data_IF_173683680193
#
_entry.id   IF_173683680193
#
_cell.length_a   1.000
_cell.length_b   1.000
_cell.length_c   1.000
_cell.angle_alpha   90.00
_cell.angle_beta   90.00
_cell.angle_gamma   90.00
#
_symmetry.space_group_name_H-M   'P 1'
#
loop_
_entity.id
_entity.type
_entity.pdbx_description
1 polymer ?
#
# COMPACT_ATOMS: atom_id res chain seq x y z
N UNK A 1 101.50 -7.90 132.75
CA UNK A 1 102.16 -7.87 133.68
C UNK A 1 103.90 -7.66 133.25
N UNK A 2 104.71 -7.59 134.60
CA UNK A 2 106.34 -7.28 134.79
C UNK A 2 107.02 -8.17 133.61
N UNK A 3 107.95 -7.68 132.85
CA UNK A 3 109.66 -7.08 133.61
C UNK A 3 110.89 -6.58 132.27
N UNK A 4 111.32 -5.69 133.01
CA UNK A 4 112.87 -5.39 132.49
C UNK A 4 113.43 -5.61 130.99
N UNK A 5 114.89 -5.71 131.37
CA UNK A 5 115.45 -3.56 131.25
C UNK A 5 116.79 -4.11 130.10
N UNK A 6 118.40 -3.01 129.95
CA UNK A 6 119.43 -3.36 129.85
C UNK A 6 119.61 -3.37 127.96
N UNK A 7 120.91 -3.20 127.44
CA UNK A 7 122.25 -2.33 127.82
C UNK A 7 122.85 -2.12 126.33
N UNK A 8 124.02 -1.77 125.64
CA UNK A 8 124.85 -0.70 126.47
C UNK A 8 126.36 -0.21 124.95
N UNK A 9 126.22 1.24 124.83
CA UNK A 9 127.39 1.87 123.74
C UNK A 9 127.68 1.00 122.38
N UNK A 10 128.88 1.41 121.47
CA UNK A 10 129.84 2.57 121.68
C UNK A 10 129.76 3.03 120.11
N UNK A 11 130.90 3.79 119.18
CA UNK A 11 132.12 4.17 120.05
C UNK A 11 132.12 5.75 118.74
N UNK A 12 133.35 6.58 118.53
CA UNK A 12 132.85 7.80 117.70
C UNK A 12 135.03 7.91 116.86
N UNK A 13 135.09 8.42 115.14
CA UNK A 13 135.84 8.58 114.69
C UNK A 13 135.01 9.22 113.39
N UNK A 14 135.95 10.51 112.41
CA UNK A 14 136.74 11.33 112.79
C UNK A 14 136.62 12.44 111.88
N UNK A 15 137.43 13.56 111.53
CA UNK A 15 136.63 14.98 110.50
C UNK A 15 138.08 15.70 110.02
N UNK A 16 138.13 16.42 109.09
CA UNK A 16 138.76 17.64 108.63
C UNK A 16 138.84 17.93 107.31
N UNK A 17 137.90 17.57 106.40
CA UNK A 17 137.73 18.64 105.04
C UNK A 17 136.64 18.76 104.17
N UNK A 18 135.80 19.54 105.09
CA UNK A 18 134.52 20.58 104.66
C UNK A 18 135.42 22.04 104.34
N UNK A 19 134.58 22.53 103.05
CA UNK A 19 134.33 23.75 102.90
C UNK A 19 133.28 23.91 101.80
N UNK A 20 133.71 23.94 100.59
CA UNK A 20 133.12 24.50 99.09
C UNK A 20 132.05 23.54 99.13
N UNK A 21 131.94 22.52 99.24
CA UNK A 21 130.71 22.17 98.84
C UNK A 21 129.41 22.44 99.36
N UNK A 22 129.44 23.08 100.47
CA UNK A 22 127.88 23.05 101.52
C UNK A 22 127.05 24.28 100.87
N UNK A 23 128.34 25.42 100.66
CA UNK A 23 127.55 26.79 100.12
C UNK A 23 127.05 26.64 98.88
N UNK A 24 127.59 26.32 97.94
CA UNK A 24 127.02 25.26 96.41
C UNK A 24 125.77 24.25 96.94
N UNK A 25 125.87 23.85 97.72
CA UNK A 25 124.35 23.39 98.12
C UNK A 25 123.46 23.81 98.61
N UNK A 26 123.22 24.70 99.48
CA UNK A 26 122.60 25.71 99.63
C UNK A 26 122.05 26.58 98.79
N UNK A 27 122.91 27.32 97.66
CA UNK A 27 122.53 28.26 96.46
C UNK A 27 121.34 26.98 95.55
N UNK A 28 121.90 25.75 95.43
CA UNK A 28 121.71 24.91 94.34
C UNK A 28 120.06 24.36 95.03
N UNK A 29 119.66 24.30 96.19
CA UNK A 29 118.70 24.28 96.78
C UNK A 29 117.71 25.25 96.79
N UNK A 30 118.22 26.45 97.67
CA UNK A 30 117.25 27.71 97.26
C UNK A 30 116.69 28.06 95.75
N UNK A 31 117.57 27.65 94.51
CA UNK A 31 117.34 27.78 93.22
C UNK A 31 116.36 27.11 92.94
N UNK A 32 116.71 25.61 92.99
CA UNK A 32 115.38 24.28 92.87
C UNK A 32 114.22 24.77 93.68
N UNK A 33 114.15 25.31 94.50
CA UNK A 33 113.26 24.98 95.78
C UNK A 33 112.16 26.51 95.06
N UNK A 34 112.73 27.26 94.13
CA UNK A 34 112.11 28.86 93.52
C UNK A 34 111.82 27.72 92.06
N UNK A 35 112.51 27.19 91.19
CA UNK A 35 112.38 26.56 90.22
C UNK A 35 111.12 25.85 90.25
N UNK A 36 110.85 24.84 91.56
CA UNK A 36 109.89 23.95 92.03
C UNK A 36 108.08 24.92 92.66
N UNK A 37 108.61 25.70 92.77
CA UNK A 37 107.63 26.82 93.35
C UNK A 37 106.98 27.68 91.96
N UNK A 38 107.93 27.74 90.73
CA UNK A 38 107.29 28.01 89.51
C UNK A 38 107.00 26.99 88.77
N UNK A 39 107.56 26.16 88.89
CA UNK A 39 106.87 24.34 88.20
C UNK A 39 105.60 24.79 88.87
N UNK A 40 105.12 24.11 90.47
CA UNK A 40 103.85 23.96 91.12
C UNK A 40 102.94 25.26 90.56
N UNK A 41 103.34 26.39 90.51
CA UNK A 41 102.25 27.73 89.55
C UNK A 41 102.26 27.07 88.03
N UNK A 42 103.27 26.69 87.99
CA UNK A 42 102.69 26.97 85.87
C UNK A 42 102.15 25.64 85.80
N UNK A 43 102.11 23.83 86.59
CA UNK A 43 100.94 23.42 86.81
C UNK A 43 99.84 23.11 87.05
N UNK A 44 99.47 24.10 88.28
CA UNK A 44 98.24 24.77 88.60
C UNK A 44 97.43 26.01 87.17
N UNK A 45 98.60 26.12 86.83
CA UNK A 45 97.84 27.24 85.44
C UNK A 45 97.69 26.44 84.65
N UNK A 46 98.09 25.20 84.02
CA UNK A 46 97.99 24.22 83.16
C UNK A 46 97.17 23.40 83.38
N UNK A 47 96.72 22.78 85.08
CA UNK A 47 95.76 22.68 85.30
C UNK A 47 94.01 22.92 85.37
N UNK A 48 94.10 24.17 85.47
CA UNK A 48 93.26 24.94 85.34
C UNK A 48 92.68 24.96 84.02
N UNK A 49 93.92 25.43 82.92
CA UNK A 49 93.43 25.71 81.30
C UNK A 49 93.09 24.06 81.15
N UNK A 50 93.65 22.97 81.35
CA UNK A 50 92.88 21.48 80.84
C UNK A 50 91.63 21.81 81.63
N UNK A 51 91.01 22.09 82.77
CA UNK A 51 89.75 22.11 83.37
C UNK A 51 88.74 22.66 82.59
N UNK A 52 88.87 23.68 82.30
CA UNK A 52 88.44 24.61 81.28
C UNK A 52 88.11 24.34 80.21
N UNK A 53 88.86 23.46 79.41
CA UNK A 53 88.89 22.71 78.17
C UNK A 53 88.21 21.55 78.27
N UNK A 54 88.24 21.01 79.61
CA UNK A 54 87.12 19.86 79.71
C UNK A 54 86.14 20.39 79.92
N UNK A 55 85.59 21.13 80.42
CA UNK A 55 83.88 21.86 81.40
C UNK A 55 83.61 22.34 79.41
N UNK A 56 84.40 22.82 78.84
CA UNK A 56 84.37 23.04 77.54
C UNK A 56 83.79 21.68 76.56
N UNK A 57 84.40 20.37 76.44
CA UNK A 57 84.32 19.34 75.46
C UNK A 57 83.18 18.98 76.37
N UNK A 58 82.81 18.90 77.89
CA UNK A 58 81.54 18.32 78.06
C UNK A 58 80.43 19.02 77.73
N UNK A 59 80.76 20.36 77.46
CA UNK A 59 79.33 21.10 76.74
C UNK A 59 78.96 20.74 75.32
N UNK A 60 80.23 20.33 74.65
CA UNK A 60 80.40 19.78 73.01
C UNK A 60 79.41 18.66 73.05
N UNK A 61 80.41 17.87 74.05
CA UNK A 61 79.96 16.29 73.51
C UNK A 61 78.08 16.40 74.31
N UNK A 62 77.71 17.43 75.24
CA UNK A 62 76.35 17.44 75.59
C UNK A 62 75.40 18.07 74.47
N UNK A 63 76.01 18.92 73.51
CA UNK A 63 75.67 19.42 72.65
C UNK A 63 75.26 18.31 71.34
N UNK A 64 76.39 17.83 71.28
CA UNK A 64 76.67 16.28 70.01
C UNK A 64 75.59 15.29 70.35
N UNK A 65 75.06 15.41 71.63
CA UNK A 65 74.63 13.92 71.81
C UNK A 65 73.14 14.76 71.71
N UNK A 66 72.31 16.09 71.73
CA UNK A 66 71.33 16.36 71.49
C UNK A 66 71.35 16.02 69.78
N UNK A 67 72.32 16.58 69.41
CA UNK A 67 72.05 16.70 67.36
C UNK A 67 71.88 15.07 67.12
N UNK A 68 72.42 14.52 67.51
CA UNK A 68 72.97 13.16 67.22
C UNK A 68 71.31 12.35 67.37
N UNK A 69 70.73 12.86 68.52
CA UNK A 69 69.20 12.53 68.92
C UNK A 69 68.39 13.07 67.89
N UNK A 70 68.30 13.68 67.89
CA UNK A 70 67.56 14.47 66.11
C UNK A 70 67.67 13.64 65.12
N UNK A 71 69.23 13.73 65.14
CA UNK A 71 69.62 13.05 63.55
C UNK A 71 68.88 11.49 63.37
N UNK A 72 68.53 11.07 64.77
CA UNK A 72 68.00 9.56 64.79
C UNK A 72 67.13 9.92 65.08
N UNK A 73 65.95 10.27 65.53
CA UNK A 73 64.75 10.62 65.29
C UNK A 73 64.32 11.39 63.69
N UNK A 74 65.05 11.89 63.17
CA UNK A 74 64.66 12.39 61.70
C UNK A 74 65.35 10.94 60.59
N UNK A 75 66.34 10.24 60.92
CA UNK A 75 66.56 9.00 60.22
C UNK A 75 65.40 8.32 60.60
N UNK A 76 64.53 7.51 61.41
CA UNK A 76 63.52 7.32 61.76
C UNK A 76 62.30 7.43 61.11
N UNK A 77 61.77 8.80 60.85
CA UNK A 77 60.65 9.61 60.51
C UNK A 77 61.51 9.29 58.92
N UNK A 78 62.17 9.74 58.48
CA UNK A 78 62.82 9.30 56.66
C UNK A 78 62.57 7.79 56.53
N UNK A 79 63.26 6.94 57.25
CA UNK A 79 63.02 5.25 57.24
C UNK A 79 60.97 4.85 57.07
N UNK A 80 60.11 5.47 57.79
CA UNK A 80 58.82 5.39 57.97
C UNK A 80 58.34 6.13 56.79
N UNK A 81 58.60 7.23 56.26
CA UNK A 81 58.59 7.72 54.88
C UNK A 81 59.17 7.11 53.69
N UNK A 82 60.11 6.60 53.95
CA UNK A 82 60.18 5.69 53.14
C UNK A 82 59.59 4.64 52.34
N UNK A 83 59.13 3.86 53.45
CA UNK A 83 58.33 2.61 53.73
C UNK A 83 56.72 3.00 53.11
N UNK A 84 56.14 3.80 53.70
CA UNK A 84 55.02 4.64 53.27
C UNK A 84 55.23 4.74 51.57
N UNK A 85 56.26 5.34 51.06
CA UNK A 85 56.31 5.51 49.71
C UNK A 85 56.45 4.39 49.10
N UNK A 86 57.30 2.80 49.34
CA UNK A 86 57.26 2.03 48.88
C UNK A 86 56.04 0.52 48.55
N UNK A 87 55.27 1.21 49.41
CA UNK A 87 53.47 0.70 49.52
C UNK A 87 52.74 0.89 48.83
N UNK A 88 53.08 2.45 48.85
CA UNK A 88 52.64 3.38 47.10
C UNK A 88 52.62 2.97 46.20
N UNK A 89 54.01 2.89 46.17
CA UNK A 89 54.93 2.20 44.61
C UNK A 89 54.04 1.11 44.58
N UNK A 90 54.08 -0.31 45.31
CA UNK A 90 53.85 -1.44 44.53
C UNK A 90 52.38 -1.24 44.54
N UNK A 91 51.47 -1.23 45.28
CA UNK A 91 49.90 -0.46 44.97
C UNK A 91 49.77 0.06 43.90
N UNK A 92 50.44 0.76 43.30
CA UNK A 92 50.05 1.85 42.16
C UNK A 92 50.78 0.79 40.76
N UNK A 93 52.20 0.23 41.25
CA UNK A 93 52.01 -0.85 39.83
C UNK A 93 51.20 -1.99 39.40
N UNK A 94 50.91 -2.58 41.26
CA UNK A 94 49.72 -3.47 40.77
C UNK A 94 48.85 -3.05 40.55
N UNK A 95 48.28 -1.49 40.34
CA UNK A 95 46.81 -1.21 39.79
C UNK A 95 47.10 -0.77 38.23
N UNK A 96 48.37 -0.65 37.97
CA UNK A 96 48.98 -0.53 36.39
C UNK A 96 48.79 -1.91 35.78
N UNK A 97 49.31 -2.84 36.29
CA UNK A 97 49.96 -4.16 35.56
C UNK A 97 48.18 -4.87 35.44
N UNK A 98 47.45 -4.31 36.16
CA UNK A 98 45.83 -4.77 36.05
C UNK A 98 45.29 -4.05 35.08
N UNK A 99 45.42 -2.95 35.03
CA UNK A 99 45.03 -1.80 33.93
C UNK A 99 45.40 -2.06 32.59
N UNK A 100 46.60 -2.54 32.33
CA UNK A 100 47.78 -3.35 31.33
C UNK A 100 46.70 -4.37 30.68
N UNK A 101 46.33 -5.30 31.82
CA UNK A 101 45.41 -6.30 31.41
C UNK A 101 43.81 -6.55 30.41
N UNK A 102 43.09 -5.55 31.28
CA UNK A 102 42.79 -5.04 31.14
C UNK A 102 41.97 -4.11 30.10
N UNK A 103 43.12 -3.53 29.66
CA UNK A 103 43.51 -2.98 27.84
C UNK A 103 43.85 -3.36 27.15
N UNK A 104 44.61 -4.54 27.23
CA UNK A 104 45.03 -5.65 26.34
C UNK A 104 43.59 -6.59 25.80
N UNK A 105 42.73 -7.10 26.89
CA UNK A 105 41.25 -7.52 26.62
C UNK A 105 40.53 -6.69 25.51
N UNK A 106 40.18 -5.43 26.26
CA UNK A 106 39.27 -4.76 25.35
C UNK A 106 40.24 -4.35 23.82
N UNK A 107 41.71 -4.05 23.98
CA UNK A 107 41.62 -3.91 22.62
C UNK A 107 41.51 -5.32 21.58
N UNK A 108 41.37 -6.86 22.56
CA UNK A 108 41.47 -7.84 21.46
C UNK A 108 39.74 -8.02 21.46
N UNK A 109 38.78 -7.56 22.54
CA UNK A 109 37.47 -7.55 22.19
C UNK A 109 37.07 -7.05 21.16
N UNK A 110 37.23 -5.00 20.88
CA UNK A 110 37.14 -4.51 20.15
C UNK A 110 37.18 -4.72 18.50
N UNK A 111 38.94 -5.48 18.88
CA UNK A 111 39.46 -5.76 17.58
C UNK A 111 38.39 -7.18 16.82
N UNK A 112 37.74 -8.17 17.54
CA UNK A 112 37.04 -9.13 17.35
C UNK A 112 35.95 -8.55 16.87
N UNK A 113 35.11 -7.85 17.48
CA UNK A 113 34.21 -6.81 17.01
C UNK A 113 33.99 -6.09 15.78
N UNK A 114 35.09 -5.35 15.74
CA UNK A 114 35.31 -4.56 14.34
C UNK A 114 35.60 -5.73 13.39
N UNK A 115 36.04 -6.35 13.47
CA UNK A 115 36.41 -7.92 12.16
C UNK A 115 35.18 -8.24 11.97
N UNK A 116 34.17 -8.29 12.79
CA UNK A 116 32.80 -9.12 12.85
C UNK A 116 32.16 -8.07 12.41
N UNK A 117 31.75 -6.84 12.43
CA UNK A 117 31.61 -6.11 11.52
C UNK A 117 31.59 -6.00 10.42
N UNK A 118 32.74 -5.77 10.04
CA UNK A 118 33.46 -5.72 8.70
C UNK A 118 33.62 -7.38 7.41
N UNK A 119 32.64 -8.26 8.42
CA UNK A 119 32.13 -9.62 7.43
C UNK A 119 30.65 -9.21 7.26
N UNK A 120 29.54 -8.54 8.28
CA UNK A 120 28.66 -8.37 8.06
C UNK A 120 28.50 -7.35 6.86
N UNK A 121 28.79 -6.36 7.18
CA UNK A 121 29.11 -5.50 6.36
C UNK A 121 29.58 -6.13 4.41
N UNK A 122 29.99 -6.98 4.57
CA UNK A 122 31.03 -6.91 3.25
C UNK A 122 29.67 -8.31 2.81
N UNK A 123 28.77 -9.13 3.31
CA UNK A 123 27.75 -9.91 3.70
C UNK A 123 26.37 -9.18 2.70
N UNK A 124 26.35 -8.02 3.58
CA UNK A 124 24.92 -7.11 3.38
C UNK A 124 25.22 -6.63 1.98
N UNK A 125 26.58 -5.94 1.42
CA UNK A 125 26.57 -5.68 0.33
C UNK A 125 26.82 -6.42 -0.99
N UNK A 126 26.71 -8.29 -0.80
CA UNK A 126 26.50 -8.85 -1.12
C UNK A 126 25.41 -9.48 -1.47
N UNK A 127 24.64 -9.32 -0.84
CA UNK A 127 22.77 -8.81 -0.89
C UNK A 127 22.22 -7.98 -1.69
N UNK A 128 22.51 -6.79 -0.68
CA UNK A 128 21.81 -5.51 -1.87
C UNK A 128 22.19 -5.92 -3.49
N UNK A 129 23.47 -6.36 -3.97
CA UNK A 129 23.78 -6.74 -5.43
C UNK A 129 23.04 -7.18 -5.67
N UNK A 130 22.86 -8.36 -5.23
CA UNK A 130 22.00 -9.88 -5.62
C UNK A 130 20.64 -9.05 -5.79
N UNK A 131 19.96 -8.28 -4.70
CA UNK A 131 18.56 -7.69 -4.97
C UNK A 131 17.89 -7.09 -5.98
N UNK A 132 19.16 -6.05 -5.97
CA UNK A 132 19.66 -4.94 -7.02
C UNK A 132 19.69 -5.57 -8.48
N UNK A 133 19.98 -6.87 -8.83
CA UNK A 133 20.15 -7.30 -9.88
C UNK A 133 18.95 -7.91 -10.37
N UNK A 134 18.48 -8.74 -9.28
CA UNK A 134 16.78 -9.24 -9.53
C UNK A 134 15.90 -8.47 -9.88
N UNK A 135 15.77 -7.06 -8.75
CA UNK A 135 15.07 -5.77 -9.31
C UNK A 135 14.98 -5.35 -10.76
N UNK A 136 16.65 -4.76 -11.47
CA UNK A 136 16.66 -5.14 -12.39
C UNK A 136 15.95 -5.90 -13.49
N UNK A 137 16.01 -7.52 -13.50
CA UNK A 137 15.70 -8.15 -14.13
C UNK A 137 14.42 -8.46 -14.35
N UNK A 138 13.73 -8.43 -12.70
CA UNK A 138 12.11 -8.06 -12.74
C UNK A 138 11.46 -6.66 -13.63
N UNK A 139 11.99 -6.04 -13.47
CA UNK A 139 12.00 -4.56 -14.36
C UNK A 139 11.90 -4.85 -15.39
N UNK A 140 12.62 -5.57 -16.02
CA UNK A 140 12.72 -5.97 -17.78
C UNK A 140 11.93 -7.10 -17.96
N UNK A 141 11.34 -8.13 -17.09
CA UNK A 141 10.22 -9.09 -17.47
C UNK A 141 8.76 -8.38 -17.67
N UNK A 142 8.53 -7.37 -16.39
CA UNK A 142 7.60 -6.95 -16.53
C UNK A 142 7.66 -5.75 -17.55
N UNK A 143 8.41 -5.34 -18.24
CA UNK A 143 8.18 -4.23 -19.35
C UNK A 143 7.92 -5.45 -20.30
N UNK A 144 8.50 -5.90 -20.74
CA UNK A 144 7.84 -7.35 -22.29
C UNK A 144 6.72 -8.19 -22.11
N UNK A 145 5.80 -7.89 -20.20
CA UNK A 145 4.88 -8.17 -20.41
C UNK A 145 4.01 -7.32 -20.70
N UNK A 146 3.91 -6.27 -20.09
CA UNK A 146 3.21 -4.91 -20.57
C UNK A 146 3.17 -4.59 -21.72
N UNK A 147 4.22 -4.53 -22.34
CA UNK A 147 4.27 -4.60 -24.04
C UNK A 147 3.66 -5.24 -24.77
N UNK A 148 4.02 -6.67 -24.60
CA UNK A 148 3.25 -7.93 -25.34
C UNK A 148 1.86 -7.59 -25.14
N UNK A 149 1.04 -7.71 -23.94
CA UNK A 149 -0.36 -7.57 -23.62
C UNK A 149 -0.71 -6.02 -24.02
N UNK A 150 -0.31 -4.84 -24.33
CA UNK A 150 -0.31 -3.74 -24.80
C UNK A 150 -0.67 -4.03 -26.69
N UNK A 151 0.06 -4.69 -27.18
CA UNK A 151 0.02 -5.11 -28.73
C UNK A 151 -1.36 -6.26 -28.75
N UNK A 152 -1.48 -7.10 -27.69
CA UNK A 152 -2.48 -8.43 -27.58
C UNK A 152 -3.84 -7.44 -27.51
N UNK A 153 -4.23 -6.51 -26.93
CA UNK A 153 -5.49 -5.21 -27.11
C UNK A 153 -5.93 -4.40 -28.09
N UNK A 154 -4.84 -4.12 -28.42
CA UNK A 154 -4.55 -3.61 -29.63
C UNK A 154 -5.03 -4.17 -30.80
N UNK A 155 -4.48 -5.30 -31.65
CA UNK A 155 -5.12 -6.44 -31.59
C UNK A 155 -6.60 -6.06 -31.60
N UNK A 156 -6.23 -7.32 -31.05
CA UNK A 156 -8.42 -7.23 -30.27
C UNK A 156 -9.27 -6.14 -30.31
N UNK A 157 -8.71 -4.94 -30.20
CA UNK A 157 -9.68 -3.88 -30.45
C UNK A 157 -10.12 -3.64 -31.68
N UNK A 158 -9.31 -4.05 -32.64
CA UNK A 158 -9.12 -3.67 -33.90
C UNK A 158 -9.81 -4.74 -34.85
N UNK A 159 -9.83 -6.09 -34.22
CA UNK A 159 -10.89 -6.92 -34.69
C UNK A 159 -12.09 -6.97 -34.75
N UNK A 160 -12.74 -6.36 -33.18
CA UNK A 160 -13.95 -5.69 -32.81
C UNK A 160 -14.46 -5.14 -33.57
N UNK A 161 -13.58 -3.67 -33.48
CA UNK A 161 -13.97 -2.74 -35.20
C UNK A 161 -14.49 -3.13 -36.26
N UNK A 162 -13.66 -4.27 -37.02
CA UNK A 162 -14.01 -4.90 -37.81
C UNK A 162 -15.47 -5.37 -37.95
N UNK A 163 -15.38 -6.02 -36.86
CA UNK A 163 -16.91 -6.69 -36.71
C UNK A 163 -18.13 -6.43 -36.44
N UNK A 164 -17.96 -5.28 -35.96
CA UNK A 164 -19.06 -3.74 -35.47
C UNK A 164 -19.34 -3.20 -36.84
N UNK A 165 -18.35 -2.98 -37.79
CA UNK A 165 -18.51 -2.50 -39.02
C UNK A 165 -19.08 -3.08 -39.77
N UNK A 166 -18.63 -4.52 -39.78
CA UNK A 166 -19.54 -5.38 -41.13
C UNK A 166 -20.91 -5.75 -40.47
N UNK A 167 -21.14 -6.29 -38.98
CA UNK A 167 -22.50 -6.02 -38.78
C UNK A 167 -23.38 -4.68 -38.99
N UNK A 168 -22.68 -3.81 -38.85
CA UNK A 168 -23.34 -2.17 -39.00
C UNK A 168 -23.70 -2.62 -40.49
N UNK A 169 -23.33 -3.04 -41.61
CA UNK A 169 -23.78 -3.27 -42.97
C UNK A 169 -24.66 -4.18 -43.47
N UNK A 170 -24.53 -5.06 -42.71
CA UNK A 170 -25.50 -6.68 -42.68
C UNK A 170 -26.88 -6.01 -41.99
N UNK A 171 -26.55 -5.57 -41.07
CA UNK A 171 -27.74 -4.69 -40.64
C UNK A 171 -28.75 -3.81 -41.18
N UNK A 172 -27.52 -2.68 -41.86
CA UNK A 172 -28.48 -2.11 -42.87
C UNK A 172 -29.07 -2.35 -44.13
N UNK A 173 -28.30 -3.53 -45.04
CA UNK A 173 -29.05 -4.36 -45.77
C UNK A 173 -29.92 -4.59 -45.56
N UNK A 174 -30.14 -5.85 -44.42
CA UNK A 174 -31.51 -6.49 -44.41
C UNK A 174 -32.96 -5.36 -43.74
N UNK A 175 -32.04 -4.13 -43.32
CA UNK A 175 -33.20 -3.15 -43.04
C UNK A 175 -33.52 -2.41 -44.27
N UNK A 176 -32.63 -2.28 -45.59
CA UNK A 176 -33.29 -2.06 -47.26
C UNK A 176 -34.15 -3.22 -47.39
N UNK A 177 -33.84 -4.47 -47.36
CA UNK A 177 -34.70 -5.50 -47.66
C UNK A 177 -35.76 -5.67 -47.09
N UNK A 178 -35.89 -5.76 -46.17
CA UNK A 178 -37.18 -5.47 -44.75
C UNK A 178 -38.16 -4.38 -45.65
N UNK A 179 -37.64 -3.21 -45.59
CA UNK A 179 -38.59 -2.34 -46.10
C UNK A 179 -38.91 -2.54 -47.71
N UNK A 180 -37.92 -2.75 -48.64
CA UNK A 180 -38.65 -3.45 -49.93
C UNK A 180 -39.79 -4.40 -49.29
N UNK A 181 -39.48 -5.63 -49.37
CA UNK A 181 -40.64 -6.49 -48.83
C UNK A 181 -42.12 -5.93 -48.36
N UNK A 182 -41.40 -5.39 -47.00
CA UNK A 182 -42.98 -4.55 -46.52
C UNK A 182 -43.70 -3.61 -47.60
N UNK A 183 -43.08 -2.97 -48.50
CA UNK A 183 -43.51 -1.89 -49.89
C UNK A 183 -44.47 -3.04 -50.74
N UNK A 184 -43.53 -4.10 -51.07
CA UNK A 184 -44.31 -5.04 -52.07
C UNK A 184 -45.33 -5.69 -51.60
N UNK A 185 -45.33 -5.90 -50.35
CA UNK A 185 -46.31 -6.95 -49.63
C UNK A 185 -47.81 -6.10 -49.49
N UNK A 186 -47.19 -4.34 -49.38
CA UNK A 186 -48.76 -3.58 -49.02
C UNK A 186 -49.17 -3.08 -50.52
N UNK A 187 -48.42 -3.53 -51.28
CA UNK A 187 -48.54 -2.82 -52.89
C UNK A 187 -50.00 -3.91 -54.04
N UNK A 188 -49.76 -5.38 -52.62
CA UNK A 188 -50.67 -6.52 -53.40
C UNK A 188 -52.04 -6.15 -52.36
N UNK A 189 -53.46 -6.30 -53.25
CA UNK A 189 -54.15 -5.90 -52.46
C UNK A 189 -55.79 -6.57 -53.36
N UNK A 190 -55.75 -7.71 -52.21
CA UNK A 190 -57.15 -8.58 -53.26
C UNK A 190 -57.88 -9.06 -51.70
N UNK A 191 -59.45 -9.64 -51.76
CA UNK A 191 -59.99 -10.12 -50.97
C UNK A 191 -61.14 -10.70 -51.84
N UNK A 192 -61.31 -12.25 -50.90
CA UNK A 192 -63.10 -12.46 -51.55
C UNK A 192 -63.71 -12.71 -50.30
N UNK A 193 -64.90 -12.71 -49.74
CA UNK A 193 -65.49 -13.54 -48.78
C UNK A 193 -67.38 -13.95 -49.59
N UNK A 194 -67.78 -14.64 -48.19
CA UNK A 194 -68.88 -15.37 -48.67
C UNK A 194 -69.76 -15.23 -47.02
N UNK A 195 -71.01 -15.10 -47.08
CA UNK A 195 -71.64 -15.15 -46.03
C UNK A 195 -71.50 -16.56 -45.69
N UNK A 196 -71.99 -17.07 -44.25
CA UNK A 196 -71.97 -18.34 -43.72
C UNK A 196 -73.22 -18.58 -43.85
N UNK A 197 -73.36 -19.96 -44.17
CA UNK A 197 -74.88 -20.39 -44.18
C UNK A 197 -74.81 -20.93 -42.37
N UNK A 198 -75.90 -20.63 -41.59
CA UNK A 198 -76.27 -20.93 -40.66
C UNK A 198 -77.55 -21.27 -40.71
N UNK A 199 -77.84 -22.83 -41.38
CA UNK A 199 -79.46 -23.38 -41.81
C UNK A 199 -80.20 -22.98 -41.48
N UNK A 200 -80.82 -22.34 -42.82
CA UNK A 200 -82.20 -21.60 -43.41
C UNK A 200 -82.41 -19.93 -43.04
N UNK A 201 -81.06 -19.44 -42.49
CA UNK A 201 -80.85 -18.19 -41.91
C UNK A 201 -80.58 -17.19 -43.06
N UNK A 202 -81.74 -16.44 -43.57
CA UNK A 202 -81.82 -14.91 -44.25
C UNK A 202 -80.49 -14.47 -43.46
N UNK A 203 -80.22 -13.32 -44.46
CA UNK A 203 -79.35 -12.18 -43.59
C UNK A 203 -80.75 -10.84 -43.87
N UNK A 204 -80.82 -10.79 -43.19
CA UNK A 204 -82.23 -9.67 -42.63
C UNK A 204 -83.53 -10.15 -42.21
N UNK A 205 -84.82 -8.89 -42.13
CA UNK A 205 -85.16 -7.98 -43.12
C UNK A 205 -83.87 -7.33 -42.10
N UNK A 206 -83.60 -6.39 -43.07
CA UNK A 206 -82.57 -4.97 -42.57
C UNK A 206 -83.63 -4.01 -41.72
N UNK A 207 -83.12 -4.03 -40.69
CA UNK A 207 -83.87 -2.84 -39.87
C UNK A 207 -83.51 -1.65 -39.41
N UNK A 208 -82.42 -1.35 -39.22
CA UNK A 208 -81.95 0.21 -39.39
C UNK A 208 -81.26 0.50 -40.25
N UNK A 209 -81.34 1.38 -40.62
CA UNK A 209 -80.54 2.34 -41.81
C UNK A 209 -78.68 2.94 -41.38
N UNK A 210 -78.16 2.72 -40.21
CA UNK A 210 -77.01 2.92 -39.75
C UNK A 210 -76.42 1.57 -39.85
N UNK A 211 -77.04 0.41 -39.73
CA UNK A 211 -76.20 -0.99 -39.04
C UNK A 211 -76.38 -2.27 -40.01
N UNK A 212 -77.04 -2.08 -41.23
CA UNK A 212 -77.35 -3.03 -42.06
C UNK A 212 -76.40 -3.56 -42.40
N UNK A 213 -74.78 -3.35 -41.88
CA UNK A 213 -74.14 -3.79 -43.03
C UNK A 213 -73.63 -5.63 -42.86
N UNK A 214 -73.55 -5.95 -44.46
CA UNK A 214 -72.88 -7.67 -44.38
C UNK A 214 -72.17 -7.60 -43.81
N UNK A 215 -71.98 -8.64 -43.49
CA UNK A 215 -70.96 -9.14 -42.54
C UNK A 215 -70.38 -10.58 -43.52
N UNK A 216 -68.82 -10.22 -44.54
CA UNK A 216 -68.91 -11.73 -45.16
C UNK A 216 -67.65 -12.56 -44.00
N UNK A 217 -68.52 -13.35 -43.07
CA UNK A 217 -67.64 -13.78 -42.32
C UNK A 217 -66.96 -15.21 -42.86
N UNK A 218 -66.71 -15.76 -43.34
CA UNK A 218 -66.14 -16.54 -44.65
C UNK A 218 -65.23 -16.29 -45.40
N UNK A 219 -63.91 -16.22 -45.68
CA UNK A 219 -63.08 -15.40 -46.14
C UNK A 219 -62.72 -16.63 -47.33
N UNK A 220 -62.63 -16.63 -48.60
CA UNK A 220 -61.92 -17.28 -49.42
C UNK A 220 -60.23 -17.01 -49.16
N UNK A 221 -59.98 -15.46 -49.55
CA UNK A 221 -58.68 -14.29 -50.10
C UNK A 221 -58.66 -13.16 -48.86
N UNK A 222 -57.89 -12.73 -48.85
CA UNK A 222 -57.57 -11.41 -48.18
C UNK A 222 -55.76 -10.92 -48.47
N UNK A 223 -55.39 -10.89 -49.62
CA UNK A 223 -53.86 -10.54 -49.46
C UNK A 223 -54.06 -8.85 -49.25
N UNK A 224 -52.82 -8.77 -48.40
CA UNK A 224 -53.10 -6.88 -48.15
C UNK A 224 -53.77 -6.77 -47.02
N UNK A 225 -54.35 -7.77 -45.94
CA UNK A 225 -55.26 -7.43 -44.63
C UNK A 225 -55.82 -6.50 -44.96
N UNK A 226 -56.43 -6.23 -46.08
CA UNK A 226 -57.66 -4.90 -46.01
C UNK A 226 -59.00 -5.13 -45.64
N UNK A 227 -59.20 -6.55 -46.16
CA UNK A 227 -60.75 -6.74 -45.76
C UNK A 227 -61.05 -7.33 -43.91
N UNK A 228 -62.16 -6.99 -43.58
CA UNK A 228 -62.02 -7.36 -42.22
C UNK A 228 -63.16 -7.82 -41.83
N UNK A 229 -63.37 -9.33 -41.67
CA UNK A 229 -64.41 -10.55 -41.33
C UNK A 229 -65.22 -10.58 -40.71
N UNK A 230 -65.00 -9.44 -38.98
CA UNK A 230 -65.68 -9.22 -38.02
C UNK A 230 -66.59 -8.18 -38.16
N UNK A 231 -66.46 -7.14 -39.46
CA UNK A 231 -66.72 -5.94 -39.50
C UNK A 231 -67.98 -5.78 -40.91
N UNK A 232 -67.43 -6.74 -41.68
CA UNK A 232 -68.01 -6.41 -43.18
C UNK A 232 -67.14 -5.64 -44.05
N UNK A 233 -66.13 -4.73 -43.60
CA UNK A 233 -65.75 -3.86 -43.78
C UNK A 233 -64.20 -3.71 -44.69
N UNK A 234 -63.98 -3.33 -46.07
CA UNK A 234 -62.73 -3.15 -46.61
C UNK A 234 -62.61 -2.10 -46.16
N UNK A 235 -60.72 -1.73 -46.02
CA UNK A 235 -59.91 -0.59 -45.81
C UNK A 235 -59.12 -0.40 -46.61
N UNK A 236 -59.14 0.79 -47.40
CA UNK A 236 -57.71 0.81 -48.21
C UNK A 236 -56.25 1.31 -47.71
N UNK A 237 -55.18 0.43 -48.01
CA UNK A 237 -53.87 0.40 -47.28
C UNK A 237 -53.52 1.09 -48.17
N UNK A 238 -53.58 1.16 -49.53
CA UNK A 238 -52.43 2.34 -50.47
C UNK A 238 -53.49 3.27 -50.66
N UNK A 239 -53.50 4.66 -51.61
CA UNK A 239 -54.12 5.23 -52.54
C UNK A 239 -53.91 4.58 -53.92
N UNK A 240 -55.55 4.49 -54.30
CA UNK A 240 -54.86 3.70 -55.62
C UNK A 240 -56.61 3.19 -56.34
N UNK A 241 -56.82 3.06 -57.24
CA UNK A 241 -57.77 2.48 -57.69
C UNK A 241 -58.56 1.00 -58.33
N UNK A 242 -59.42 0.75 -57.52
CA UNK A 242 -59.78 -0.52 -56.76
C UNK A 242 -61.14 -0.77 -57.43
N UNK A 243 -61.02 -2.39 -57.75
CA UNK A 243 -62.56 -3.34 -58.82
C UNK A 243 -62.99 -3.12 -57.29
N UNK A 244 -64.07 -3.32 -57.09
CA UNK A 244 -65.20 -4.33 -56.22
C UNK A 244 -66.28 -4.63 -56.67
N UNK A 245 -66.67 -5.69 -56.96
CA UNK A 245 -67.96 -6.81 -57.22
C UNK A 245 -68.61 -7.77 -56.08
N UNK A 246 -69.78 -7.24 -56.06
CA UNK A 246 -70.76 -8.37 -54.93
C UNK A 246 -71.93 -9.14 -55.95
N UNK A 247 -72.23 -10.08 -55.52
CA UNK A 247 -73.59 -10.65 -55.73
C UNK A 247 -74.54 -10.92 -54.38
N UNK A 248 -75.71 -10.87 -54.88
CA UNK A 248 -77.22 -11.36 -53.91
C UNK A 248 -77.92 -12.11 -54.66
N UNK A 249 -78.18 -13.77 -53.74
CA UNK A 249 -78.88 -14.57 -54.32
C UNK A 249 -80.16 -14.26 -53.06
N UNK A 250 -81.40 -14.46 -53.09
CA UNK A 250 -82.62 -14.76 -53.00
C UNK A 250 -83.28 -15.15 -53.20
N UNK A 251 -84.49 -15.72 -52.31
CA UNK A 251 -85.60 -16.20 -52.54
C UNK A 251 -87.25 -15.11 -52.99
N UNK A 252 -87.83 -15.64 -53.85
CA UNK A 252 -88.74 -14.60 -54.68
C UNK A 252 -89.84 -14.41 -53.56
N UNK A 253 -90.04 -14.59 -52.55
CA UNK A 253 -90.83 -14.59 -51.46
C UNK A 253 -90.60 -13.27 -51.02
N UNK A 254 -89.67 -12.69 -51.06
CA UNK A 254 -88.75 -11.45 -50.17
C UNK A 254 -88.26 -10.61 -51.36
N UNK A 255 -88.32 -9.41 -51.35
CA UNK A 255 -87.06 -8.66 -51.90
C UNK A 255 -85.95 -8.56 -51.69
N UNK A 256 -85.05 -8.41 -52.47
CA UNK A 256 -83.68 -9.03 -52.36
C UNK A 256 -82.72 -8.05 -52.88
N UNK A 257 -81.23 -7.89 -52.83
CA UNK A 257 -80.12 -7.11 -52.99
C UNK A 257 -79.74 -6.27 -52.46
N UNK A 258 -78.47 -5.19 -52.44
CA UNK A 258 -77.57 -4.59 -51.27
C UNK A 258 -77.19 -3.51 -52.29
N UNK A 259 -76.53 -2.76 -51.04
CA UNK A 259 -76.15 -1.01 -51.92
C UNK A 259 -74.58 -1.33 -51.78
N UNK A 260 -73.30 -1.37 -52.71
CA UNK A 260 -72.49 -1.15 -52.13
C UNK A 260 -71.79 0.46 -51.73
N UNK A 261 -71.35 0.81 -50.80
CA UNK A 261 -71.33 2.38 -50.02
C UNK A 261 -69.25 1.77 -50.05
N UNK A 262 -68.76 3.74 -49.80
CA UNK A 262 -67.68 4.02 -49.89
C UNK A 262 -68.04 5.37 -48.99
N UNK A 263 -67.23 5.41 -47.72
CA UNK A 263 -67.01 6.13 -46.64
C UNK A 263 -68.27 6.94 -46.48
N UNK A 264 -69.23 6.43 -46.31
CA UNK A 264 -71.07 6.09 -46.30
C UNK A 264 -71.94 6.90 -47.27
N UNK A 265 -71.49 7.13 -48.62
CA UNK A 265 -71.82 7.58 -49.81
C UNK A 265 -72.15 6.06 -50.68
N UNK A 266 -73.60 5.87 -51.12
CA UNK A 266 -74.03 5.14 -52.11
C UNK A 266 -73.23 4.91 -53.59
N UNK A 267 -72.82 3.91 -54.18
CA UNK A 267 -72.53 3.89 -55.24
C UNK A 267 -72.98 3.22 -56.43
N UNK A 268 -73.44 1.61 -55.86
CA UNK A 268 -73.73 1.11 -56.81
C UNK A 268 -74.63 -0.10 -56.12
N UNK A 269 -75.82 -0.39 -56.67
CA UNK A 269 -76.81 -1.31 -56.04
C UNK A 269 -77.51 -2.91 -56.75
N UNK A 270 -77.31 -3.90 -56.04
CA UNK A 270 -78.79 -4.79 -56.35
C UNK A 270 -80.14 -4.47 -56.02
N UNK A 271 -81.07 -5.00 -56.67
CA UNK A 271 -82.40 -5.30 -56.25
C UNK A 271 -83.02 -5.97 -56.82
N UNK A 272 -83.86 -6.92 -56.14
CA UNK A 272 -84.52 -7.84 -57.09
C UNK A 272 -86.28 -7.78 -56.30
N UNK A 273 -87.00 -7.51 -56.86
CA UNK A 273 -88.71 -7.84 -56.28
C UNK A 273 -89.07 -8.79 -56.31
N UNK A 274 -90.29 -9.49 -55.51
CA UNK A 274 -91.16 -10.18 -55.15
C UNK A 274 -91.61 -10.73 -56.66
N UNK A 275 -90.89 -12.22 -57.14
CA UNK A 275 -91.30 -12.63 -57.97
C UNK A 275 -92.42 -14.04 -57.80
N UNK A 276 -92.92 -14.38 -59.08
CA UNK A 276 -93.74 -15.91 -59.37
C UNK A 276 -93.07 -16.78 -59.46
N UNK A 277 -91.17 -16.91 -60.01
CA UNK A 277 -90.33 -18.45 -59.49
C UNK A 277 -90.40 -18.16 -58.25
N UNK A 278 -89.37 -19.14 -58.46
CA UNK A 278 -88.36 -19.54 -57.25
C UNK A 278 -87.41 -18.73 -56.30
N UNK A 279 -86.62 -17.96 -56.86
CA UNK A 279 -85.15 -17.37 -56.50
C UNK A 279 -84.24 -16.69 -57.90
N UNK A 280 -84.05 -15.28 -57.51
CA UNK A 280 -83.21 -14.45 -58.63
C UNK A 280 -81.58 -14.46 -58.15
N UNK A 281 -80.48 -14.34 -58.98
CA UNK A 281 -79.38 -13.58 -58.70
C UNK A 281 -79.14 -12.79 -59.17
N UNK A 282 -78.99 -11.60 -58.67
CA UNK A 282 -78.38 -10.38 -59.11
C UNK A 282 -77.26 -10.19 -58.78
N UNK A 283 -76.19 -8.99 -59.20
CA UNK A 283 -75.01 -8.88 -59.01
C UNK A 283 -74.61 -7.49 -59.87
N UNK A 284 -73.19 -6.58 -58.83
CA UNK A 284 -72.94 -5.52 -59.24
C UNK A 284 -71.47 -5.05 -59.07
N UNK A 285 -70.94 -4.27 -60.27
CA UNK A 285 -69.70 -4.38 -60.28
C UNK A 285 -68.93 -2.78 -60.22
N UNK A 286 -68.09 -2.17 -59.56
CA UNK A 286 -67.80 -0.51 -59.60
C UNK A 286 -66.48 -0.49 -59.18
N UNK A 287 -65.68 0.56 -60.34
CA UNK A 287 -63.99 0.98 -60.10
C UNK A 287 -63.79 2.22 -59.41
N UNK A 288 -63.29 2.18 -58.08
CA UNK A 288 -63.39 3.57 -57.36
C UNK A 288 -62.24 3.63 -57.27
N UNK A 289 -61.27 4.84 -57.33
CA UNK A 289 -60.19 5.78 -56.53
C UNK A 289 -60.38 5.69 -55.21
N UNK A 290 -59.68 4.98 -54.46
CA UNK A 290 -59.87 5.01 -52.70
C UNK A 290 -57.83 5.88 -52.16
N UNK A 291 -58.38 6.51 -50.87
CA UNK A 291 -57.45 6.74 -50.34
C UNK A 291 -57.12 6.40 -49.46
N UNK A 292 -55.73 6.25 -48.46
CA UNK A 292 -55.50 5.56 -47.27
C UNK A 292 -56.57 5.78 -46.46
N UNK A 293 -56.94 4.78 -46.04
CA UNK A 293 -58.02 4.46 -44.91
C UNK A 293 -59.71 4.85 -44.98
N UNK A 294 -59.67 5.19 -46.68
CA UNK A 294 -60.94 5.10 -47.30
C UNK A 294 -61.96 3.59 -47.14
N UNK A 295 -62.90 3.75 -46.72
CA UNK A 295 -63.81 2.36 -46.67
C UNK A 295 -64.60 1.84 -47.45
N UNK A 296 -65.06 0.62 -48.07
CA UNK A 296 -65.55 -0.21 -49.04
C UNK A 296 -66.35 -1.12 -48.11
N UNK A 297 -68.01 -0.90 -47.97
CA UNK A 297 -68.79 -2.56 -47.57
C UNK A 297 -70.18 -2.43 -48.21
N UNK A 298 -70.65 -3.55 -47.75
CA UNK A 298 -71.93 -3.69 -48.62
C UNK A 298 -72.76 -3.35 -47.48
N UNK A 299 -73.78 -3.05 -47.86
CA UNK A 299 -75.60 -3.05 -46.41
C UNK A 299 -76.53 -3.57 -47.29
N UNK A 300 -77.30 -4.39 -46.68
CA UNK A 300 -78.49 -4.61 -46.85
C UNK A 300 -79.66 -3.64 -47.11
N UNK A 301 -80.60 -3.86 -48.11
CA UNK A 301 -81.46 -2.63 -48.15
C UNK A 301 -82.77 -2.71 -47.25
N UNK A 302 -83.18 -1.69 -47.08
CA UNK A 302 -84.31 -1.81 -45.86
C UNK A 302 -85.36 -2.74 -45.88
N UNK A 303 -85.31 -3.57 -45.13
CA UNK A 303 -86.46 -4.82 -44.84
C UNK A 303 -86.46 -5.79 -46.21
N UNK A 304 -84.85 -5.81 -46.92
CA UNK A 304 -84.45 -6.56 -47.90
C UNK A 304 -84.36 -7.89 -47.63
N UNK A 305 -84.39 -8.87 -47.88
CA UNK A 305 -83.14 -10.03 -47.33
C UNK A 305 -82.38 -11.18 -48.40
N UNK A 306 -81.48 -11.24 -47.90
CA UNK A 306 -80.65 -12.45 -48.62
C UNK A 306 -80.37 -13.75 -48.14
N UNK A 307 -79.65 -14.61 -49.26
CA UNK A 307 -79.54 -15.85 -48.87
C UNK A 307 -78.13 -16.16 -48.69
N UNK A 308 -77.88 -16.04 -49.84
CA UNK A 308 -76.62 -16.07 -50.41
C UNK A 308 -75.86 -14.76 -50.61
N UNK A 309 -74.73 -14.20 -50.68
CA UNK A 309 -73.75 -13.05 -51.03
C UNK A 309 -72.29 -13.32 -51.17
N UNK A 310 -71.96 -13.12 -52.51
CA UNK A 310 -70.09 -12.88 -52.05
C UNK A 310 -69.80 -11.19 -52.62
N UNK A 311 -69.10 -10.97 -51.83
CA UNK A 311 -68.45 -9.58 -51.75
C UNK A 311 -66.84 -9.88 -52.19
N UNK A 312 -66.29 -9.19 -53.32
CA UNK A 312 -65.02 -9.45 -53.96
C UNK A 312 -64.20 -8.03 -54.11
N UNK A 313 -62.90 -7.63 -54.15
CA UNK A 313 -61.89 -6.67 -54.56
C UNK A 313 -60.56 -6.97 -54.64
N UNK A 314 -60.06 -6.14 -55.33
CA UNK A 314 -58.88 -5.67 -55.32
C UNK A 314 -57.95 -4.49 -55.98
N UNK A 315 -57.27 -3.85 -55.68
CA UNK A 315 -56.30 -2.91 -56.25
C UNK A 315 -55.85 -2.86 -57.46
N UNK A 316 -56.33 -2.55 -58.47
CA UNK A 316 -55.38 -2.64 -59.91
C UNK A 316 -54.45 -2.21 -60.04
N UNK A 317 -54.38 -0.76 -59.69
CA UNK A 317 -52.90 -0.49 -59.56
C UNK A 317 -53.22 1.06 -58.67
N UNK A 318 -51.58 1.47 -57.64
CA UNK A 318 -51.95 2.37 -56.35
C UNK A 318 -51.67 3.50 -57.66
N UNK A 319 -52.19 4.56 -56.96
CA UNK A 319 -51.90 6.18 -57.46
C UNK A 319 -51.16 6.73 -56.23
N UNK A 320 -50.51 8.18 -57.11
CA UNK A 320 -49.93 9.11 -55.99
C UNK A 320 -50.81 9.88 -55.59
#
# INVERSE_FOLDING_TARGET
MVTMVVFLLAFVGAASSELPHRRRLVTNVSNAQKDLERVASQTEMELRDAKTKLEEQEVDIASLKRDVGELIKHGERVGGNISDNEERLDTTERQLRERKEKLKNLESETGAAFNATQKLLTLHKKELFHINTAARELGVKVKALLNATETQLEANLTEMQNDNRDLGTEESELSLEVMRLKAEVNAKVAFSATIIESNDAFTGPGTNGTNNILIYNRVFTNVGFAYNCKTGIFTARLKGVYHFSFMTFGYNGHTSGAILVKNRNYQVSTWEFTGSDNSDTTSNTVILELNVGETVNVILWKGGKIHKSVFSGFLIFPTL
#
